data_IF_470837748541
#
_entry.id   IF_470837748541
#
_cell.length_a   1.000
_cell.length_b   1.000
_cell.length_c   1.000
_cell.angle_alpha   90.00
_cell.angle_beta   90.00
_cell.angle_gamma   90.00
#
_symmetry.space_group_name_H-M   'P 1'
#
loop_
_entity.id
_entity.type
_entity.pdbx_description
1 polymer ?
#
# COMPACT_ATOMS: atom_id res chain seq x y z
N UNK A 1 -13.06 -11.80 9.31
CA UNK A 1 -11.89 -11.58 7.93
C UNK A 1 -12.67 -12.31 7.00
N UNK A 2 -12.82 -11.06 5.70
CA UNK A 2 -13.16 -11.65 4.81
C UNK A 2 -11.91 -12.02 3.81
N UNK A 3 -11.74 -13.12 3.06
CA UNK A 3 -10.82 -13.29 2.00
C UNK A 3 -11.05 -12.44 0.64
N UNK A 4 -10.21 -12.16 -0.38
CA UNK A 4 -10.44 -12.05 -1.28
C UNK A 4 -9.18 -12.66 -2.34
N UNK A 5 -9.32 -12.84 -3.53
CA UNK A 5 -8.70 -13.64 -4.58
C UNK A 5 -8.19 -12.69 -5.26
N UNK A 6 -6.58 -12.14 -5.33
CA UNK A 6 -5.91 -11.33 -6.56
C UNK A 6 -5.98 -12.10 -7.90
N UNK A 7 -6.95 -11.78 -8.52
CA UNK A 7 -6.84 -11.88 -9.89
C UNK A 7 -7.41 -13.35 -10.45
N UNK A 8 -6.80 -13.89 -11.15
CA UNK A 8 -6.84 -15.43 -11.37
C UNK A 8 -5.73 -15.75 -10.70
N UNK A 9 -4.81 -15.52 -9.77
CA UNK A 9 -3.75 -16.18 -8.99
C UNK A 9 -4.39 -17.06 -7.96
N UNK A 10 -3.52 -17.77 -6.86
CA UNK A 10 -3.85 -18.82 -6.19
C UNK A 10 -3.71 -17.66 -4.83
N UNK A 11 -3.28 -16.51 -4.91
CA UNK A 11 -3.40 -15.69 -3.69
C UNK A 11 -4.53 -15.47 -3.13
N UNK A 12 -4.85 -15.92 -1.74
CA UNK A 12 -6.18 -15.63 -1.43
C UNK A 12 -5.73 -14.89 0.05
N UNK A 13 -6.41 -13.35 -0.07
CA UNK A 13 -5.61 -12.49 0.96
C UNK A 13 -7.30 -11.97 1.60
N UNK A 14 -6.48 -11.71 3.08
CA UNK A 14 -7.73 -11.10 3.88
C UNK A 14 -7.69 -9.54 3.31
N UNK A 15 -9.53 -9.15 3.50
CA UNK A 15 -9.55 -7.57 3.15
C UNK A 15 -8.67 -6.36 3.71
N UNK A 16 -8.64 -7.24 5.31
CA UNK A 16 -7.15 -6.33 6.35
C UNK A 16 -6.27 -6.80 6.01
N UNK A 17 -5.31 -5.87 6.11
CA UNK A 17 -3.40 -6.27 5.93
C UNK A 17 -2.33 -5.59 6.87
N UNK A 18 -1.98 -6.05 7.16
CA UNK A 18 -1.22 -5.65 8.06
C UNK A 18 0.09 -4.93 7.33
N UNK A 19 0.31 -3.56 7.33
CA UNK A 19 0.88 -2.66 6.99
C UNK A 19 2.37 -2.82 7.89
N UNK A 20 3.72 -2.51 7.59
CA UNK A 20 5.06 -2.85 8.54
C UNK A 20 5.60 -1.72 8.24
N UNK A 21 5.16 -0.42 7.43
CA UNK A 21 5.92 0.53 7.01
C UNK A 21 7.14 1.29 8.46
N UNK A 22 6.95 1.28 9.43
CA UNK A 22 7.14 2.05 10.87
C UNK A 22 7.91 1.34 11.16
N UNK A 23 8.42 0.01 11.35
CA UNK A 23 9.13 -0.80 11.86
C UNK A 23 10.34 -0.96 11.54
N UNK A 24 11.40 -0.60 12.67
CA UNK A 24 12.73 -0.19 12.54
C UNK A 24 13.03 1.09 12.59
N UNK A 25 11.74 2.11 12.49
CA UNK A 25 12.25 3.80 13.27
C UNK A 25 11.15 4.06 14.23
N UNK A 26 9.81 3.85 14.23
CA UNK A 26 9.32 4.08 15.14
C UNK A 26 8.75 2.65 15.96
N UNK A 27 8.65 1.62 15.38
CA UNK A 27 8.29 0.50 16.40
C UNK A 27 9.79 -0.60 16.20
N UNK A 28 10.19 -1.10 17.35
CA UNK A 28 10.94 -1.79 17.69
C UNK A 28 10.67 -2.82 17.15
N UNK A 29 11.45 -4.04 17.16
CA UNK A 29 11.34 -5.58 16.41
C UNK A 29 10.60 -6.17 17.64
N UNK A 30 10.34 -6.47 19.00
CA UNK A 30 9.54 -6.80 19.83
C UNK A 30 7.89 -6.31 19.79
N UNK A 31 7.65 -5.03 19.28
CA UNK A 31 6.68 -4.70 18.59
C UNK A 31 5.98 -4.97 17.55
N UNK A 32 6.98 -5.08 16.63
CA UNK A 32 6.38 -5.49 14.89
C UNK A 32 6.19 -7.06 15.38
N UNK A 33 6.83 -8.17 16.05
CA UNK A 33 6.65 -9.26 16.34
C UNK A 33 4.87 -9.18 16.93
N UNK A 34 4.92 -8.57 18.21
CA UNK A 34 3.43 -8.62 19.08
C UNK A 34 2.42 -8.47 17.49
N UNK A 35 2.54 -7.66 16.58
CA UNK A 35 1.58 -7.11 15.81
C UNK A 35 1.41 -8.11 14.81
N UNK A 36 2.48 -8.80 14.43
CA UNK A 36 2.52 -10.20 13.20
C UNK A 36 1.76 -11.23 14.21
N UNK A 37 1.97 -11.36 15.99
CA UNK A 37 1.07 -12.42 16.33
C UNK A 37 -0.27 -11.82 16.48
N UNK A 38 -0.33 -10.74 16.89
CA UNK A 38 -2.01 -10.12 16.71
C UNK A 38 -2.81 -10.28 15.22
N UNK A 39 -1.99 -10.06 14.38
CA UNK A 39 -3.02 -10.57 13.26
C UNK A 39 -3.22 -12.07 12.55
N UNK A 40 -1.90 -12.80 12.90
CA UNK A 40 -3.02 -13.97 13.29
C UNK A 40 -3.45 -14.74 13.56
N UNK A 41 -3.37 -14.28 15.41
CA UNK A 41 -4.64 -14.73 15.95
C UNK A 41 -5.82 -14.28 15.68
N UNK A 42 -6.10 -12.46 14.89
CA UNK A 42 -7.39 -12.13 14.36
C UNK A 42 -7.66 -12.93 13.05
N UNK A 43 -6.64 -13.66 12.40
CA UNK A 43 -7.09 -14.57 11.29
C UNK A 43 -6.83 -13.65 9.82
N UNK A 44 -6.11 -12.42 10.13
CA UNK A 44 -5.40 -11.61 8.81
C UNK A 44 -4.25 -12.30 8.46
N UNK A 45 -4.44 -12.93 7.38
CA UNK A 45 -3.04 -13.29 7.11
C UNK A 45 -1.89 -12.66 5.74
N UNK A 46 -2.27 -11.10 5.99
CA UNK A 46 -1.77 -10.35 4.37
C UNK A 46 -0.97 -9.47 5.12
N UNK A 47 0.66 -9.04 5.03
CA UNK A 47 1.25 -8.72 5.41
C UNK A 47 1.95 -8.38 4.21
N UNK A 48 1.97 -6.41 4.15
CA UNK A 48 2.82 -5.76 3.58
C UNK A 48 3.77 -4.91 3.36
N UNK A 49 5.13 -5.39 2.97
CA UNK A 49 6.64 -5.05 3.43
C UNK A 49 7.21 -4.16 2.81
N UNK A 50 8.41 -3.88 2.14
CA UNK A 50 9.08 -3.30 1.14
C UNK A 50 10.59 -3.47 1.78
N UNK A 51 11.62 -3.14 0.64
CA UNK A 51 12.73 -3.16 0.52
C UNK A 51 13.50 -1.88 0.93
N UNK A 52 12.83 -0.61 0.92
CA UNK A 52 12.80 0.42 1.11
C UNK A 52 12.81 0.79 2.69
N UNK A 53 11.74 -0.32 2.99
CA UNK A 53 11.35 0.07 4.48
C UNK A 53 12.51 0.16 5.54
N UNK A 54 12.51 0.82 6.62
CA UNK A 54 10.92 1.69 7.21
C UNK A 54 11.27 3.33 6.79
N UNK A 55 10.15 3.90 6.61
CA UNK A 55 9.80 5.14 6.28
C UNK A 55 9.99 5.99 7.83
N UNK A 56 10.74 7.24 7.69
CA UNK A 56 11.50 8.03 6.34
C UNK A 56 12.87 6.96 5.85
N UNK A 57 12.77 6.81 4.85
CA UNK A 57 13.85 6.05 4.25
C UNK A 57 15.34 6.62 4.65
N UNK A 58 15.93 5.74 5.39
CA UNK A 58 17.79 6.28 5.47
C UNK A 58 18.43 4.98 4.71
N UNK A 59 19.54 5.05 4.68
CA UNK A 59 20.57 4.46 4.54
C UNK A 59 20.67 3.33 5.31
N UNK A 60 20.82 4.25 6.90
CA UNK A 60 21.33 2.83 8.41
C UNK A 60 20.36 1.98 8.31
N UNK A 61 19.07 2.34 7.74
CA UNK A 61 17.96 1.70 8.48
C UNK A 61 17.07 0.45 7.08
N UNK A 62 17.60 0.78 6.12
CA UNK A 62 17.34 0.23 4.37
C UNK A 62 17.21 -0.92 4.97
N UNK A 63 16.23 -1.66 4.58
CA UNK A 63 15.68 -3.42 4.93
C UNK A 63 15.32 -3.64 6.16
N UNK A 64 14.91 -2.84 6.78
CA UNK A 64 15.02 -3.16 8.60
C UNK A 64 13.58 -4.09 8.62
N UNK A 65 12.63 -3.11 8.20
CA UNK A 65 11.39 -3.80 8.41
C UNK A 65 11.12 -5.26 7.80
N UNK A 66 12.04 -5.48 6.69
CA UNK A 66 12.17 -6.84 6.01
C UNK A 66 12.98 -7.44 7.12
N UNK A 67 14.15 -7.30 7.65
CA UNK A 67 14.68 -7.87 8.31
C UNK A 67 13.42 -8.38 9.82
N UNK A 68 13.32 -7.50 10.45
CA UNK A 68 12.25 -7.64 11.84
C UNK A 68 10.76 -8.96 11.25
N UNK A 69 10.32 -8.57 10.16
CA UNK A 69 9.63 -9.29 9.62
C UNK A 69 10.16 -11.24 9.39
N UNK A 70 11.77 -11.23 8.55
CA UNK A 70 12.61 -12.03 8.98
C UNK A 70 12.34 -12.68 9.65
N UNK A 71 13.46 -12.06 11.01
CA UNK A 71 13.31 -12.66 12.65
C UNK A 71 12.47 -13.00 13.32
N UNK A 72 10.90 -12.50 12.68
CA UNK A 72 9.86 -13.05 13.19
C UNK A 72 9.34 -14.80 12.58
N UNK A 73 9.53 -14.99 11.09
CA UNK A 73 9.41 -16.07 10.79
C UNK A 73 10.20 -16.99 10.89
N UNK A 74 11.90 -16.67 11.13
CA UNK A 74 13.01 -17.43 11.38
C UNK A 74 12.61 -17.80 12.88
N UNK A 75 12.22 -17.45 13.99
CA UNK A 75 11.45 -18.49 14.93
C UNK A 75 10.00 -19.10 14.78
N UNK A 76 9.46 -18.84 13.85
CA UNK A 76 7.90 -19.39 13.90
C UNK A 76 7.79 -20.13 12.52
N UNK A 77 9.14 -20.90 12.07
CA UNK A 77 9.04 -21.02 10.84
C UNK A 77 7.86 -22.26 10.42
N UNK A 78 6.89 -22.71 11.11
CA UNK A 78 5.80 -23.56 10.95
C UNK A 78 4.44 -22.35 10.90
N UNK A 79 4.81 -21.71 10.69
CA UNK A 79 3.81 -20.24 10.16
C UNK A 79 3.67 -19.79 9.11
N UNK A 80 4.97 -19.96 8.48
CA UNK A 80 4.98 -19.30 7.13
C UNK A 80 4.03 -19.66 6.10
N UNK A 81 2.99 -20.49 6.38
CA UNK A 81 2.21 -20.99 5.38
C UNK A 81 0.87 -20.62 5.78
N UNK A 82 0.81 -19.90 6.75
CA UNK A 82 -0.41 -18.87 7.22
C UNK A 82 -0.46 -17.62 6.71
N UNK A 83 0.52 -17.47 6.26
CA UNK A 83 0.76 -15.73 5.65
C UNK A 83 1.17 -15.76 4.06
N UNK A 84 0.21 -14.64 3.49
CA UNK A 84 0.98 -13.98 2.14
C UNK A 84 1.42 -13.18 2.45
N UNK A 85 2.71 -13.23 2.14
CA UNK A 85 3.86 -12.02 2.29
C UNK A 85 4.05 -11.52 0.98
N UNK A 86 3.79 -9.89 1.25
CA UNK A 86 4.18 -9.03 0.30
C UNK A 86 4.99 -8.06 0.74
N UNK A 87 6.44 -7.92 -0.43
CA UNK A 87 7.19 -7.61 -0.56
C UNK A 87 7.93 -6.39 -1.84
N UNK A 88 8.38 -5.65 -2.08
CA UNK A 88 8.24 -4.48 -3.75
C UNK A 88 9.66 -3.99 -3.74
N UNK A 89 10.30 -3.97 -4.61
CA UNK A 89 11.18 -3.38 -5.62
C UNK A 89 11.01 -2.08 -5.44
N UNK A 90 11.93 -1.20 -4.69
CA UNK A 90 12.15 0.37 -5.18
C UNK A 90 12.56 1.10 -6.67
N UNK A 91 11.63 1.34 -7.37
CA UNK A 91 11.74 2.09 -8.73
C UNK A 91 12.92 3.53 -8.30
N UNK A 92 13.12 4.00 -9.99
CA UNK A 92 13.89 5.04 -9.91
C UNK A 92 13.72 5.97 -8.75
N UNK A 93 14.90 6.62 -8.62
CA UNK A 93 15.20 7.85 -7.43
C UNK A 93 16.25 8.13 -6.56
N UNK A 94 16.01 9.26 -5.59
CA UNK A 94 17.36 9.42 -5.41
C UNK A 94 17.87 8.91 -3.93
N UNK A 95 18.25 7.32 -4.34
CA UNK A 95 18.72 6.88 -3.01
C UNK A 95 19.44 5.81 -3.69
N UNK A 96 20.77 6.85 -3.80
CA UNK A 96 21.78 6.14 -3.89
C UNK A 96 22.39 5.00 -3.30
N UNK A 97 22.02 4.57 -2.01
CA UNK A 97 22.75 3.55 -1.47
C UNK A 97 21.28 2.28 -1.41
N UNK A 98 20.60 2.24 -2.07
CA UNK A 98 19.95 1.06 -2.23
C UNK A 98 20.14 0.34 -3.74
N UNK A 99 20.63 -1.02 -3.69
CA UNK A 99 21.48 -1.60 -4.89
C UNK A 99 22.50 -0.63 -5.26
N UNK A 100 23.41 -0.39 -4.03
CA UNK A 100 24.59 0.73 -4.90
C UNK A 100 24.51 1.41 -5.74
N UNK A 101 22.98 2.08 -5.74
CA UNK A 101 22.27 3.23 -6.55
C UNK A 101 21.89 3.25 -7.79
N UNK A 102 21.54 1.35 -8.03
CA UNK A 102 20.97 0.63 -9.08
C UNK A 102 19.12 0.61 -9.07
N UNK A 103 18.87 2.07 -9.06
CA UNK A 103 17.26 2.00 -8.82
C UNK A 103 16.29 1.61 -10.10
N UNK A 104 17.12 1.57 -11.39
CA UNK A 104 15.95 1.07 -12.25
C UNK A 104 15.18 -0.08 -11.93
N UNK A 105 14.08 -0.56 -12.29
CA UNK A 105 13.55 -1.72 -12.50
C UNK A 105 13.69 -2.45 -13.91
N UNK A 106 14.63 -3.28 -13.76
CA UNK A 106 15.28 -4.25 -14.72
C UNK A 106 15.68 -5.76 -14.75
N UNK A 107 15.80 -6.30 -15.87
CA UNK A 107 16.41 -7.62 -15.74
C UNK A 107 17.47 -7.71 -14.84
N UNK A 108 18.78 -6.48 -14.66
CA UNK A 108 19.89 -6.74 -13.35
C UNK A 108 19.21 -6.65 -12.31
N UNK A 109 17.98 -5.78 -12.27
CA UNK A 109 18.32 -5.32 -10.76
C UNK A 109 17.24 -6.42 -10.05
N UNK A 110 15.65 -6.98 -10.91
CA UNK A 110 14.63 -7.02 -10.15
C UNK A 110 15.34 -8.81 -9.45
N UNK A 111 15.86 -9.56 -9.52
CA UNK A 111 16.51 -10.64 -9.16
C UNK A 111 17.32 -10.88 -8.38
N UNK A 112 18.57 -9.25 -8.32
CA UNK A 112 19.03 -8.91 -7.22
C UNK A 112 18.36 -8.67 -6.15
N UNK A 113 17.55 -7.32 -6.19
CA UNK A 113 16.32 -7.12 -5.36
C UNK A 113 15.61 -8.43 -4.39
N UNK A 114 14.82 -9.01 -5.10
CA UNK A 114 14.22 -10.34 -4.43
C UNK A 114 14.96 -11.25 -3.87
N UNK A 115 16.79 -11.23 -4.45
CA UNK A 115 17.62 -12.36 -3.30
C UNK A 115 17.82 -11.54 -2.14
N UNK A 116 17.91 -10.38 -2.09
CA UNK A 116 18.46 -9.16 -0.73
C UNK A 116 16.79 -9.51 -0.04
N UNK A 117 16.10 -9.46 -0.53
CA UNK A 117 14.73 -9.29 0.04
C UNK A 117 14.02 -10.57 0.61
N UNK A 118 14.44 -11.76 0.12
CA UNK A 118 14.90 -13.45 0.56
C UNK A 118 15.65 -13.41 1.79
N UNK A 119 16.74 -12.83 2.16
CA UNK A 119 17.68 -13.17 2.69
C UNK A 119 17.33 -12.16 4.54
N UNK A 120 16.82 -10.79 3.93
CA UNK A 120 16.21 -10.20 5.07
C UNK A 120 15.33 -11.01 5.65
N UNK A 121 14.21 -11.36 4.57
CA UNK A 121 12.80 -12.19 5.14
C UNK A 121 12.93 -13.42 5.83
N UNK A 122 14.47 -14.02 6.07
CA UNK A 122 14.98 -15.45 6.07
C UNK A 122 13.19 -16.52 5.70
N UNK A 123 13.03 -16.20 4.19
CA UNK A 123 12.03 -17.00 3.75
C UNK A 123 12.98 -17.82 2.08
N UNK A 124 12.39 -18.84 1.25
CA UNK A 124 12.75 -19.45 0.10
C UNK A 124 11.95 -18.98 -0.42
N UNK A 125 10.44 -17.78 -0.35
CA UNK A 125 9.82 -17.31 -1.33
C UNK A 125 8.75 -16.23 -0.79
N UNK A 126 8.68 -15.43 -1.79
CA UNK A 126 7.55 -14.08 -1.52
C UNK A 126 6.27 -14.23 -2.12
N UNK A 127 5.47 -14.29 -1.61
CA UNK A 127 3.84 -14.51 -2.27
C UNK A 127 3.73 -13.71 -3.06
N UNK A 128 3.48 -12.48 -2.81
CA UNK A 128 3.50 -11.14 -3.83
C UNK A 128 4.52 -9.77 -4.12
N UNK A 129 5.60 -9.93 -5.44
CA UNK A 129 6.37 -9.41 -5.27
C UNK A 129 6.12 -7.96 -6.06
N UNK A 130 6.54 -7.01 -5.92
CA UNK A 130 5.53 -5.50 -6.69
C UNK A 130 6.83 -4.75 -7.25
N UNK A 131 6.13 -4.16 -7.87
CA UNK A 131 6.90 -2.93 -8.31
C UNK A 131 6.49 -1.83 -7.66
N UNK A 132 7.43 -0.84 -6.46
CA UNK A 132 7.01 -0.01 -5.68
C UNK A 132 5.99 1.29 -6.43
N UNK A 133 6.80 1.75 -7.62
CA UNK A 133 6.75 2.62 -8.37
C UNK A 133 7.22 2.69 -9.64
N UNK A 134 6.50 3.32 -10.69
CA UNK A 134 6.91 2.74 -11.93
C UNK A 134 8.32 3.53 -12.12
N UNK A 135 9.22 1.91 -13.42
CA UNK A 135 10.30 2.86 -14.16
C UNK A 135 10.20 4.06 -14.59
N UNK A 136 9.01 4.64 -15.23
CA UNK A 136 8.73 5.55 -16.13
C UNK A 136 8.54 6.86 -15.32
N UNK A 137 8.48 8.14 -15.49
CA UNK A 137 8.00 9.04 -14.89
C UNK A 137 6.23 9.07 -15.06
N UNK A 138 5.55 9.34 -14.31
CA UNK A 138 4.44 8.98 -13.54
C UNK A 138 3.95 10.04 -12.40
N UNK A 139 3.08 11.08 -12.76
CA UNK A 139 2.56 11.85 -11.47
C UNK A 139 2.34 11.47 -10.20
N UNK A 140 2.64 11.33 -8.85
CA UNK A 140 2.31 10.64 -7.93
C UNK A 140 2.54 11.26 -6.95
N UNK A 141 1.75 10.45 -5.37
CA UNK A 141 2.64 10.98 -3.96
C UNK A 141 1.65 12.71 -3.69
N UNK A 142 0.55 12.79 -4.27
CA UNK A 142 -0.27 14.05 -4.36
C UNK A 142 0.06 15.35 -5.83
N UNK A 143 0.54 14.42 -6.58
CA UNK A 143 1.21 15.25 -7.91
C UNK A 143 -0.07 14.53 -8.34
N UNK A 144 -0.72 15.30 -9.48
CA UNK A 144 -1.87 14.38 -10.23
C UNK A 144 -1.97 14.31 -11.79
N UNK A 145 -1.44 15.77 -11.97
CA UNK A 145 -1.16 16.20 -13.62
C UNK A 145 0.73 16.02 -14.12
N UNK A 146 0.35 15.23 -15.27
CA UNK A 146 0.72 14.83 -16.35
C UNK A 146 1.95 15.79 -16.99
N UNK A 147 3.22 15.51 -16.82
CA UNK A 147 4.34 16.67 -17.05
C UNK A 147 5.18 16.23 -18.23
N UNK A 148 5.39 16.42 -19.31
CA UNK A 148 6.06 15.60 -20.21
C UNK A 148 7.29 16.20 -20.41
N UNK A 149 7.44 17.39 -19.81
CA UNK A 149 9.10 17.30 -19.48
C UNK A 149 10.09 17.09 -18.39
N UNK A 150 9.22 16.10 -17.60
CA UNK A 150 9.85 15.28 -16.66
C UNK A 150 9.87 14.02 -17.02
N UNK A 151 9.43 13.51 -17.91
CA UNK A 151 9.99 12.10 -18.60
C UNK A 151 11.23 11.82 -18.71
N UNK A 152 11.69 10.65 -18.55
CA UNK A 152 12.94 9.93 -18.62
C UNK A 152 13.02 8.70 -19.27
N UNK A 153 14.28 8.23 -19.83
CA UNK A 153 14.70 6.94 -20.27
C UNK A 153 14.30 5.76 -19.30
N UNK A 154 13.16 4.66 -19.23
CA UNK A 154 13.18 3.93 -18.77
C UNK A 154 13.06 2.61 -18.93
N UNK A 155 13.52 1.70 -18.16
CA UNK A 155 13.36 0.67 -18.81
C UNK A 155 12.18 -0.23 -19.20
N UNK A 156 11.78 -1.07 -20.56
CA UNK A 156 10.27 -0.96 -21.24
C UNK A 156 9.81 -2.00 -20.64
N UNK A 157 8.64 -2.28 -20.56
CA UNK A 157 7.28 -2.40 -19.77
C UNK A 157 8.14 -4.67 -19.76
N UNK A 158 7.79 -4.87 -21.28
CA UNK A 158 8.41 -6.24 -21.80
C UNK A 158 9.58 -7.04 -20.81
N UNK A 159 10.48 -6.24 -20.38
CA UNK A 159 11.65 -6.25 -20.05
C UNK A 159 11.89 -6.58 -18.30
N UNK A 160 10.78 -5.71 -17.80
CA UNK A 160 10.25 -5.74 -16.35
C UNK A 160 9.05 -7.35 -16.24
N UNK A 161 8.00 -7.06 -17.57
CA UNK A 161 7.52 -8.72 -16.83
C UNK A 161 8.15 -9.43 -17.58
N UNK A 162 9.16 -9.92 -18.07
CA UNK A 162 10.09 -11.20 -18.67
C UNK A 162 10.97 -11.36 -17.44
N UNK A 163 11.22 -10.70 -16.89
CA UNK A 163 12.15 -10.05 -15.39
C UNK A 163 11.22 -11.50 -14.02
N UNK A 164 9.79 -10.71 -13.86
CA UNK A 164 9.13 -11.13 -13.08
C UNK A 164 8.52 -12.39 -13.61
N UNK A 165 8.35 -12.83 -14.70
CA UNK A 165 8.26 -14.25 -15.21
C UNK A 165 8.83 -14.98 -14.68
N UNK A 166 10.53 -14.67 -14.78
CA UNK A 166 11.62 -15.24 -14.22
C UNK A 166 11.75 -15.75 -13.01
N UNK A 167 11.22 -14.80 -11.95
CA UNK A 167 10.97 -15.10 -10.76
C UNK A 167 10.12 -15.80 -10.86
N UNK A 168 9.15 -15.77 -11.02
CA UNK A 168 7.62 -17.03 -10.77
C UNK A 168 8.23 -18.37 -10.96
N UNK A 169 8.87 -18.40 -12.54
CA UNK A 169 9.19 -19.66 -13.12
C UNK A 169 10.55 -20.93 -12.20
N UNK A 170 11.20 -19.41 -11.28
CA UNK A 170 12.22 -19.61 -10.50
C UNK A 170 11.69 -20.57 -8.60
N UNK A 171 10.21 -20.09 -8.40
CA UNK A 171 9.26 -20.83 -7.80
C UNK A 171 10.09 -19.10 -6.10
N UNK A 172 10.44 -18.65 -6.58
CA UNK A 172 11.47 -17.36 -5.34
C UNK A 172 9.71 -16.22 -5.33
N UNK A 173 8.78 -16.42 -6.21
CA UNK A 173 7.94 -15.67 -6.09
C UNK A 173 6.97 -16.52 -6.54
N UNK A 174 5.37 -15.59 -5.86
CA UNK A 174 4.11 -16.89 -6.57
C UNK A 174 3.65 -15.83 -7.43
N UNK A 175 3.76 -14.45 -7.38
CA UNK A 175 2.93 -13.60 -8.17
C UNK A 175 3.44 -12.38 -7.87
N UNK A 176 3.23 -11.55 -9.03
CA UNK A 176 3.39 -10.20 -9.04
C UNK A 176 2.84 -9.07 -9.24
N UNK A 177 2.59 -7.93 -8.16
CA UNK A 177 1.42 -6.43 -8.73
C UNK A 177 2.56 -5.32 -9.12
N UNK A 178 1.95 -4.50 -9.19
CA UNK A 178 2.21 -2.80 -9.52
C UNK A 178 1.93 -2.08 -8.30
N UNK A 179 2.90 -0.75 -7.58
CA UNK A 179 2.41 0.03 -7.10
C UNK A 179 2.49 1.32 -7.60
N UNK A 180 1.53 2.05 -6.89
CA UNK A 180 1.73 3.46 -7.23
C UNK A 180 1.69 3.88 -8.89
N UNK A 181 0.64 2.73 -9.47
CA UNK A 181 0.58 3.21 -10.81
C UNK A 181 -0.22 3.57 -11.56
N UNK A 182 -0.53 4.41 -13.07
CA UNK A 182 -1.64 4.77 -13.60
C UNK A 182 -2.50 3.75 -14.07
N UNK A 183 -4.04 4.03 -14.98
CA UNK A 183 -4.65 2.97 -15.90
C UNK A 183 -4.01 2.33 -17.09
N UNK A 184 -3.23 3.82 -17.44
CA UNK A 184 -2.14 3.09 -18.66
C UNK A 184 -1.07 2.50 -18.31
N UNK A 185 -0.81 2.56 -17.15
CA UNK A 185 0.68 1.60 -17.15
C UNK A 185 0.06 0.23 -16.09
N UNK A 186 -1.03 -0.04 -15.82
CA UNK A 186 -2.10 -1.30 -15.43
C UNK A 186 -2.20 -1.81 -16.91
N UNK A 187 -3.00 -0.99 -17.84
CA UNK A 187 -3.35 -1.23 -19.09
C UNK A 187 -2.23 -2.39 -20.18
N UNK A 188 -1.33 -1.37 -19.69
CA UNK A 188 0.09 -1.87 -20.86
C UNK A 188 0.53 -3.17 -20.26
N UNK A 189 0.64 -3.24 -18.99
CA UNK A 189 1.60 -4.69 -17.94
C UNK A 189 0.82 -5.83 -18.57
N UNK A 190 -0.81 -5.52 -18.64
CA UNK A 190 -1.54 -6.72 -18.92
C UNK A 190 -1.55 -6.72 -19.90
N UNK A 191 -1.21 -5.92 -20.92
CA UNK A 191 -1.41 -5.97 -22.39
C UNK A 191 -0.22 -6.86 -23.04
N UNK A 192 0.88 -6.56 -22.43
CA UNK A 192 2.48 -6.77 -22.87
C UNK A 192 2.41 -8.31 -22.07
N UNK A 193 1.79 -8.60 -20.75
CA UNK A 193 1.77 -10.02 -20.36
C UNK A 193 1.03 -10.47 -21.34
N UNK A 194 0.34 -10.63 -22.07
CA UNK A 194 -1.18 -11.72 -22.55
C UNK A 194 0.15 -11.82 -23.95
N UNK A 195 0.17 -10.53 -24.59
CA UNK A 195 0.84 -10.31 -25.74
C UNK A 195 2.08 -11.71 -26.03
N UNK A 196 2.82 -11.64 -24.78
CA UNK A 196 4.13 -12.48 -24.93
C UNK A 196 3.95 -13.67 -24.01
N UNK A 197 2.51 -14.16 -23.57
CA UNK A 197 2.34 -15.20 -23.00
C UNK A 197 2.60 -15.45 -21.26
N UNK A 198 3.01 -14.46 -21.00
CA UNK A 198 3.63 -14.27 -19.51
C UNK A 198 3.01 -13.96 -18.68
N UNK A 199 2.82 -14.71 -17.15
CA UNK A 199 2.62 -13.64 -16.14
C UNK A 199 1.92 -12.48 -15.62
N UNK A 200 0.32 -12.03 -16.41
CA UNK A 200 0.24 -10.47 -15.57
C UNK A 200 0.53 -9.79 -14.16
N UNK A 201 0.22 -8.68 -13.89
CA UNK A 201 0.33 -8.60 -12.78
C UNK A 201 -0.85 -8.59 -11.95
N UNK A 202 -1.40 -9.24 -10.46
CA UNK A 202 -2.42 -9.58 -10.10
C UNK A 202 -2.94 -8.97 -9.10
N UNK A 203 -2.02 -8.07 -8.73
CA UNK A 203 -3.00 -6.64 -7.93
C UNK A 203 -2.17 -5.36 -8.28
N UNK A 204 -2.54 -3.98 -8.03
CA UNK A 204 -2.13 -2.80 -7.83
C UNK A 204 -2.54 -2.18 -6.35
N UNK A 205 -1.26 -2.19 -6.03
CA UNK A 205 -1.14 -1.09 -4.66
C UNK A 205 -0.94 0.60 -4.82
N UNK A 206 -2.34 0.92 -4.38
CA UNK A 206 -2.06 2.44 -4.87
C UNK A 206 -2.68 3.21 -3.62
N UNK A 207 -2.84 4.72 -3.16
CA UNK A 207 -2.98 5.09 -2.18
C UNK A 207 -4.17 5.86 -3.07
N UNK A 208 -5.33 5.37 -1.73
CA UNK A 208 -6.99 5.30 -1.75
C UNK A 208 -7.61 6.00 -0.38
N UNK A 209 -8.52 6.80 -0.20
CA UNK A 209 -9.04 6.97 0.88
C UNK A 209 -10.43 8.45 0.99
N UNK A 210 -10.69 8.90 1.67
CA UNK A 210 -11.94 9.90 1.67
C UNK A 210 -11.34 11.24 0.83
N UNK A 211 -9.70 11.50 1.07
CA UNK A 211 -8.92 12.06 0.68
C UNK A 211 -8.07 12.09 -0.05
N UNK A 212 -8.10 10.71 -1.28
CA UNK A 212 -7.17 10.36 -2.17
C UNK A 212 -8.38 9.67 -3.43
N UNK A 213 -9.06 9.82 -3.53
CA UNK A 213 -10.07 9.23 -4.60
C UNK A 213 -9.83 9.34 -6.11
N UNK A 214 -8.72 9.97 -6.41
CA UNK A 214 -8.40 9.18 -7.94
C UNK A 214 -8.22 8.23 -8.76
N UNK A 215 -8.63 7.02 -7.72
CA UNK A 215 -8.53 5.78 -8.35
C UNK A 215 -9.82 5.37 -8.64
N UNK A 216 -11.05 6.23 -8.00
CA UNK A 216 -12.57 5.97 -8.48
C UNK A 216 -12.68 6.83 -9.88
N UNK A 217 -12.11 7.11 -10.69
CA UNK A 217 -11.90 7.23 -12.18
C UNK A 217 -11.49 6.14 -12.99
N UNK A 218 -10.17 6.51 -14.10
CA UNK A 218 -9.78 5.24 -14.90
C UNK A 218 -9.48 4.16 -14.35
N UNK A 219 -8.69 4.32 -13.16
CA UNK A 219 -7.98 2.96 -12.82
C UNK A 219 -8.93 2.29 -12.13
N UNK A 220 -10.47 2.63 -11.88
CA UNK A 220 -11.36 1.78 -11.09
C UNK A 220 -11.92 0.89 -12.60
N UNK A 221 -12.06 1.67 -13.52
CA UNK A 221 -12.76 1.16 -14.89
C UNK A 221 -11.22 -0.54 -15.38
N UNK A 222 -10.18 0.39 -15.28
CA UNK A 222 -8.92 -0.41 -15.60
C UNK A 222 -9.07 -1.90 -15.15
N UNK A 223 -9.18 -1.67 -13.42
CA UNK A 223 -8.99 -2.72 -12.45
C UNK A 223 -10.30 -4.04 -12.86
N UNK A 224 -11.43 -3.38 -12.98
CA UNK A 224 -12.55 -4.68 -13.61
C UNK A 224 -12.48 -4.88 -14.36
N UNK A 225 -11.60 -4.28 -15.70
CA UNK A 225 -11.84 -4.80 -16.99
C UNK A 225 -10.92 -6.23 -16.98
N UNK A 226 -9.83 -5.77 -16.35
CA UNK A 226 -8.68 -6.51 -16.39
C UNK A 226 -8.12 -7.45 -15.51
N UNK A 227 -9.40 -7.29 -14.01
CA UNK A 227 -9.28 -8.40 -12.94
C UNK A 227 -8.39 -8.04 -12.08
N UNK A 228 -7.78 -6.66 -11.72
CA UNK A 228 -6.46 -6.47 -11.18
C UNK A 228 -6.95 -5.67 -10.21
N UNK A 229 -7.37 -6.22 -9.02
CA UNK A 229 -8.02 -5.25 -8.01
C UNK A 229 -6.81 -4.48 -7.00
N UNK A 230 -7.28 -3.34 -6.42
CA UNK A 230 -6.85 -2.56 -5.58
C UNK A 230 -6.25 -2.96 -4.14
N UNK A 231 -4.79 -3.06 -4.16
CA UNK A 231 -4.93 -3.06 -2.64
C UNK A 231 -4.49 -1.46 -1.92
N UNK A 232 -5.54 -1.01 -0.88
CA UNK A 232 -5.57 0.26 -1.22
C UNK A 232 -4.40 0.49 0.25
N UNK A 233 -3.38 1.48 0.21
CA UNK A 233 -2.83 2.25 1.34
C UNK A 233 -3.01 3.43 1.61
N UNK A 234 -2.83 3.93 2.70
CA UNK A 234 -2.97 5.24 3.32
C UNK A 234 -4.48 5.86 3.61
N UNK A 235 -5.50 4.54 4.01
CA UNK A 235 -6.95 4.82 4.11
C UNK A 235 -7.39 5.63 5.27
N UNK A 236 -6.50 5.91 6.23
CA UNK A 236 -6.77 6.57 7.30
C UNK A 236 -5.91 8.04 6.78
N UNK A 237 -5.20 8.52 5.83
CA UNK A 237 -4.65 9.72 5.36
C UNK A 237 -3.54 9.72 6.57
N UNK A 238 -2.68 9.54 6.41
CA UNK A 238 -1.65 9.22 7.78
C UNK A 238 -2.54 9.66 9.04
N UNK A 239 -3.25 9.23 9.42
CA UNK A 239 -3.99 9.41 10.89
C UNK A 239 -4.77 10.80 10.65
N UNK A 240 -4.94 11.40 9.21
CA UNK A 240 -6.01 13.13 9.52
C UNK A 240 -7.27 12.28 9.64
N UNK A 241 -7.82 11.22 9.01
CA UNK A 241 -9.00 10.51 9.31
C UNK A 241 -9.27 9.99 10.41
N UNK A 242 -8.59 9.95 11.31
CA UNK A 242 -8.70 9.66 12.84
C UNK A 242 -9.82 10.53 13.70
N UNK A 243 -9.16 11.48 13.24
CA UNK A 243 -9.66 13.17 14.12
C UNK A 243 -9.14 13.94 15.00
N UNK A 244 -7.77 12.97 14.91
CA UNK A 244 -6.74 13.79 16.11
C UNK A 244 -5.90 14.79 15.55
N UNK A 245 -5.96 15.29 14.70
CA UNK A 245 -5.31 16.75 13.96
C UNK A 245 -6.74 17.78 13.80
N UNK A 246 -8.06 17.47 14.56
CA UNK A 246 -8.97 18.52 14.18
C UNK A 246 -8.60 19.37 15.00
N UNK A 247 -8.26 20.95 14.78
CA UNK A 247 -9.10 22.03 15.44
C UNK A 247 -7.41 22.49 15.78
N UNK A 248 -6.61 22.16 14.63
CA UNK A 248 -5.55 22.34 14.90
C UNK A 248 -4.36 21.58 15.61
N UNK A 249 -4.94 20.58 16.12
CA UNK A 249 -4.43 19.83 17.30
C UNK A 249 -2.99 19.06 16.51
N UNK A 250 -2.03 18.90 17.14
CA UNK A 250 -0.72 18.23 17.04
C UNK A 250 0.22 17.73 17.75
N UNK A 251 -0.49 16.77 17.99
CA UNK A 251 -0.08 15.83 19.26
C UNK A 251 1.57 15.19 18.65
N UNK A 252 2.24 15.71 19.98
CA UNK A 252 3.95 15.22 19.48
C UNK A 252 4.38 13.81 19.20
N UNK A 253 3.49 12.91 19.59
CA UNK A 253 3.50 11.00 18.62
C UNK A 253 3.20 10.82 17.92
N UNK A 254 2.55 11.96 17.27
CA UNK A 254 1.61 11.51 15.60
C UNK A 254 2.80 11.63 14.72
N UNK A 255 2.08 11.09 13.55
CA UNK A 255 2.78 10.53 12.20
C UNK A 255 3.17 12.34 11.31
N UNK A 256 2.04 12.87 11.41
CA UNK A 256 2.42 14.32 11.40
C UNK A 256 3.43 15.06 11.64
N UNK A 257 3.91 15.08 12.57
CA UNK A 257 4.78 15.64 13.71
C UNK A 257 6.12 15.12 13.27
N UNK A 258 6.04 13.82 13.80
CA UNK A 258 7.44 12.68 13.21
C UNK A 258 8.09 13.06 11.75
N UNK A 259 7.09 12.65 10.76
CA UNK A 259 7.33 12.71 9.75
C UNK A 259 6.91 13.66 8.45
N UNK A 260 7.30 14.61 8.87
CA UNK A 260 6.82 16.02 8.34
C UNK A 260 6.85 16.18 7.01
N UNK A 261 7.60 15.71 5.96
CA UNK A 261 7.72 15.79 4.47
C UNK A 261 6.71 14.64 3.53
N UNK A 262 6.21 13.72 4.26
CA UNK A 262 5.83 12.29 4.03
C UNK A 262 4.19 12.46 3.90
N UNK A 263 3.61 13.62 4.93
CA UNK A 263 2.27 13.79 5.25
C UNK A 263 1.64 15.25 4.94
N UNK A 264 2.67 16.14 4.06
CA UNK A 264 2.49 17.52 3.97
C UNK A 264 0.69 17.41 2.95
N UNK A 265 1.00 16.70 2.14
CA UNK A 265 -0.42 16.78 0.88
C UNK A 265 -1.36 16.68 1.95
N UNK A 266 -1.65 15.49 2.92
CA UNK A 266 -3.28 15.67 4.19
C UNK A 266 -3.28 17.00 4.71
N UNK A 267 -2.31 17.75 4.75
CA UNK A 267 -2.03 18.90 5.80
C UNK A 267 -2.49 20.33 4.47
N UNK A 268 -2.34 20.25 3.63
CA UNK A 268 -3.23 21.13 2.89
C UNK A 268 -4.91 21.74 3.20
N UNK A 269 -4.80 23.02 2.80
CA UNK A 269 -6.10 23.40 3.36
C UNK A 269 -7.37 22.90 3.37
N UNK A 270 -7.14 22.55 1.79
CA UNK A 270 -8.70 21.85 1.45
C UNK A 270 -8.55 20.42 2.13
N UNK A 271 -7.80 19.66 2.27
CA UNK A 271 -7.50 18.58 2.81
C UNK A 271 -8.06 18.39 4.35
N UNK A 272 -7.42 19.88 4.89
CA UNK A 272 -8.24 19.65 6.64
C UNK A 272 -9.67 20.27 6.64
N UNK A 273 -9.89 21.22 5.67
CA UNK A 273 -11.26 21.73 5.23
C UNK A 273 -12.01 19.99 5.06
N UNK A 274 -12.23 19.30 3.91
CA UNK A 274 -12.59 17.77 3.65
C UNK A 274 -12.70 17.21 5.06
N UNK A 275 -11.47 17.33 5.89
CA UNK A 275 -11.76 16.11 7.00
C UNK A 275 -12.54 16.93 8.35
N UNK A 276 -12.38 17.84 8.25
CA UNK A 276 -14.08 18.75 9.06
C UNK A 276 -15.28 18.11 9.06
N UNK A 277 -15.01 18.41 7.21
CA UNK A 277 -16.60 17.64 7.13
C UNK A 277 -17.01 16.21 7.08
N UNK A 278 -16.38 15.76 6.60
CA UNK A 278 -16.70 14.03 7.21
C UNK A 278 -16.27 14.18 9.04
N UNK A 279 -15.36 14.61 9.40
CA UNK A 279 -15.89 14.60 11.10
C UNK A 279 -17.56 15.32 11.62
N UNK A 280 -18.12 16.01 10.49
CA UNK A 280 -19.49 16.48 10.71
C UNK A 280 -20.62 15.42 10.15
N UNK A 281 -20.28 14.39 8.95
CA UNK A 281 -20.77 13.56 8.97
C UNK A 281 -20.79 12.38 10.13
N UNK A 282 -19.62 12.11 10.23
CA UNK A 282 -19.34 10.96 11.54
C UNK A 282 -20.19 10.78 12.85
N UNK A 283 -20.28 12.71 13.47
CA UNK A 283 -21.46 12.98 14.78
C UNK A 283 -22.55 12.59 13.81
N UNK A 284 -23.09 13.65 12.89
CA UNK A 284 -24.48 13.09 11.73
C UNK A 284 -24.82 12.09 12.26
N UNK A 285 -24.16 10.99 11.87
CA UNK A 285 -24.70 9.56 12.04
C UNK A 285 -24.08 8.65 13.04
N UNK A 286 -23.20 9.44 14.09
CA UNK A 286 -22.82 8.28 15.39
C UNK A 286 -21.72 7.46 15.10
N UNK A 287 -20.95 7.90 13.87
CA UNK A 287 -19.94 6.85 13.98
C UNK A 287 -18.47 7.30 14.16
N UNK A 288 -17.75 6.59 14.05
CA UNK A 288 -16.13 7.45 14.39
C UNK A 288 -15.42 6.87 12.94
N UNK A 289 -15.05 8.52 13.36
CA UNK A 289 -14.60 8.86 11.52
C UNK A 289 -13.42 8.15 11.20
N UNK A 290 -12.40 7.67 12.02
CA UNK A 290 -11.69 6.67 11.48
C UNK A 290 -12.62 5.05 10.85
N UNK A 291 -13.73 4.91 11.67
CA UNK A 291 -14.44 3.61 11.30
C UNK A 291 -15.30 4.33 9.46
N UNK A 292 -15.51 5.60 9.34
CA UNK A 292 -16.13 5.73 8.59
C UNK A 292 -14.86 5.90 7.20
N UNK A 293 -13.90 6.03 7.31
CA UNK A 293 -13.01 6.21 6.19
C UNK A 293 -12.73 4.71 6.15
N UNK A 294 -12.45 3.85 7.10
CA UNK A 294 -12.21 2.30 6.74
C UNK A 294 -13.12 1.54 5.66
N UNK A 295 -14.47 1.68 6.71
CA UNK A 295 -15.31 0.79 5.91
C UNK A 295 -15.82 1.73 4.25
N UNK A 296 -15.56 3.09 4.43
CA UNK A 296 -15.65 3.77 2.90
C UNK A 296 -14.74 3.37 1.80
N UNK A 297 -13.16 2.66 2.60
CA UNK A 297 -12.38 2.04 1.48
C UNK A 297 -12.73 0.87 1.34
N UNK A 298 -13.26 -0.11 1.97
CA UNK A 298 -13.83 -1.73 2.14
C UNK A 298 -14.98 -1.32 1.34
N UNK A 299 -15.83 -0.56 1.26
CA UNK A 299 -17.10 -0.95 0.32
C UNK A 299 -16.87 -0.55 -0.93
N UNK A 300 -15.86 -0.36 -1.40
CA UNK A 300 -15.60 -0.26 -2.92
C UNK A 300 -14.96 -1.24 -3.80
N UNK A 301 -16.24 -1.56 -4.81
CA UNK A 301 -16.08 -3.19 -5.02
C UNK A 301 -14.77 -3.35 -6.26
N UNK A 302 -13.24 -2.36 -6.21
CA UNK A 302 -12.32 -2.66 -6.85
C UNK A 302 -11.45 -2.78 -5.48
N UNK A 303 -11.75 -2.76 -4.77
CA UNK A 303 -10.68 -2.77 -3.37
C UNK A 303 -10.67 -4.37 -2.64
N UNK A 304 -9.43 -5.07 -2.81
CA UNK A 304 -9.21 -6.55 -2.41
C UNK A 304 -8.95 -6.22 -1.15
N UNK A 305 -8.14 -6.00 -0.69
CA UNK A 305 -7.42 -5.42 0.62
C UNK A 305 -7.02 -4.11 1.23
N UNK A 306 -7.34 -3.88 2.45
CA UNK A 306 -6.89 -2.31 2.97
C UNK A 306 -5.89 -2.60 3.61
N UNK A 307 -4.41 -1.81 3.98
CA UNK A 307 -3.94 -1.73 4.35
C UNK A 307 -3.16 -0.77 5.38
N UNK A 308 -2.92 -1.59 6.81
CA UNK A 308 -3.86 -0.42 7.78
C UNK A 308 -2.67 -0.99 8.31
N UNK A 309 -1.63 0.35 9.10
CA UNK A 309 -0.48 -0.03 9.65
C UNK A 309 -0.66 0.99 11.17
N UNK A 310 0.13 0.71 11.61
CA UNK A 310 0.09 0.88 13.68
C UNK A 310 1.03 0.91 14.02
N UNK A 311 1.39 2.14 15.66
CA UNK A 311 2.16 1.89 16.51
C UNK A 311 2.18 0.95 17.07
N UNK A 312 0.98 0.80 17.90
CA UNK A 312 0.66 -0.38 18.47
C UNK A 312 -0.69 -1.22 18.13
N UNK A 313 -0.33 -2.21 19.00
CA UNK A 313 -1.15 -3.71 19.06
C UNK A 313 -2.87 -2.84 19.14
N UNK A 314 -2.80 -1.95 20.12
CA UNK A 314 -4.52 -1.31 20.08
C UNK A 314 -4.90 -0.12 19.58
N UNK A 315 -3.94 -0.02 18.52
CA UNK A 315 -4.16 0.78 16.86
C UNK A 315 -4.64 -0.01 16.34
N UNK A 316 -4.29 -1.18 16.20
CA UNK A 316 -4.71 -2.52 15.75
C UNK A 316 -6.23 -2.72 16.10
N UNK A 317 -6.03 -2.99 17.12
CA UNK A 317 -7.61 -3.77 17.50
C UNK A 317 -8.66 -2.66 17.21
N UNK A 318 -8.26 -0.73 17.64
CA UNK A 318 -9.25 0.03 17.10
C UNK A 318 -9.39 0.38 15.88
N UNK A 319 -8.63 -0.31 14.80
CA UNK A 319 -8.86 -0.05 13.00
C UNK A 319 -9.61 -1.31 12.63
N UNK A 320 -9.39 -2.70 13.72
CA UNK A 320 -10.26 -3.85 12.90
C UNK A 320 -11.88 -3.75 13.72
N UNK A 321 -11.74 -2.91 14.77
CA UNK A 321 -13.40 -3.31 15.18
C UNK A 321 -14.06 -1.84 13.70
N UNK A 322 -12.90 -0.77 13.19
CA UNK A 322 -13.67 0.32 12.84
C UNK A 322 -13.87 -0.22 10.98
N UNK A 323 -13.05 -0.86 11.06
CA UNK A 323 -12.92 -2.09 9.77
C UNK A 323 -14.09 -2.29 9.47
N UNK A 324 -14.67 -3.32 10.22
CA UNK A 324 -16.16 -3.89 10.00
C UNK A 324 -17.10 -3.21 10.35
N UNK A 325 -17.40 -2.27 10.18
CA UNK A 325 -18.36 -1.12 9.93
C UNK A 325 -19.04 -1.50 8.30
N UNK A 326 -20.21 -0.90 8.31
CA UNK A 326 -21.06 -0.91 7.18
C UNK A 326 -21.93 -0.15 7.35
N UNK A 327 -21.63 0.76 5.88
CA UNK A 327 -21.76 2.37 5.81
C UNK A 327 -23.44 2.28 5.01
N UNK A 328 -23.89 3.13 5.64
CA UNK A 328 -25.48 2.56 4.82
C UNK A 328 -25.59 3.60 3.59
N UNK A 329 -26.21 3.39 2.66
CA UNK A 329 -26.73 4.52 1.38
C UNK A 329 -27.00 5.69 1.91
N UNK A 330 -26.77 6.36 2.58
CA UNK A 330 -27.67 7.51 3.29
C UNK A 330 -26.20 7.98 3.44
N UNK A 331 -25.00 7.77 4.36
CA UNK A 331 -23.82 8.00 4.60
C UNK A 331 -22.73 7.58 3.48
N UNK A 332 -22.93 6.96 2.60
CA UNK A 332 -22.26 6.91 1.37
C UNK A 332 -22.63 8.37 -0.13
N UNK A 333 -24.04 8.89 0.41
CA UNK A 333 -24.01 9.63 -0.34
C UNK A 333 -23.25 11.36 0.60
N UNK A 334 -23.99 11.35 2.09
CA UNK A 334 -23.40 12.49 2.27
C UNK A 334 -21.86 12.53 2.19
N UNK A 335 -20.94 11.15 2.22
CA UNK A 335 -19.02 11.63 2.11
C UNK A 335 -19.28 11.63 0.20
N UNK A 336 -20.56 11.26 -0.90
CA UNK A 336 -20.03 11.61 -1.85
C UNK A 336 -20.25 13.14 -2.13
N UNK A 337 -21.26 13.88 -1.43
CA UNK A 337 -21.19 15.66 -1.66
C UNK A 337 -20.12 15.83 -1.04
N UNK A 338 -19.43 15.76 -0.06
CA UNK A 338 -18.03 16.08 0.20
C UNK A 338 -17.13 16.09 -0.75
N UNK A 339 -17.14 14.79 -1.42
CA UNK A 339 -16.05 14.54 -2.25
C UNK A 339 -16.49 15.45 -3.63
N UNK A 340 -17.32 15.85 -4.03
CA UNK A 340 -17.92 16.93 -4.95
C UNK A 340 -17.65 18.05 -4.60
N UNK A 341 -17.67 18.82 -3.34
CA UNK A 341 -17.27 19.69 -2.77
C UNK A 341 -15.45 20.13 -2.76
N UNK A 342 -14.80 18.92 -2.28
CA UNK A 342 -13.52 18.44 -2.25
C UNK A 342 -12.52 17.31 -2.90
N UNK A 343 -12.83 17.41 -4.41
CA UNK A 343 -12.54 16.73 -4.67
C UNK A 343 -11.05 15.88 -4.83
N UNK A 344 -10.36 14.64 -4.33
CA UNK A 344 -9.23 14.41 -4.02
C UNK A 344 -8.37 15.18 -3.43
N UNK A 345 -8.74 15.95 -2.30
CA UNK A 345 -7.91 17.12 -1.65
C UNK A 345 -6.66 17.04 -1.17
N UNK A 346 -6.18 15.84 -1.30
CA UNK A 346 -4.88 15.43 -1.14
C UNK A 346 -4.07 15.27 -1.85
N UNK A 347 -4.51 15.48 -3.27
CA UNK A 347 -4.06 15.08 -4.90
C UNK A 347 -3.98 16.74 -5.57
N UNK A 348 -3.29 18.01 -4.96
CA UNK A 348 -3.08 18.58 -5.49
C UNK A 348 -1.52 19.33 -6.09
#
# INVERSE_FOLDING_TARGET
MKKNRLSDSALEVTDFCLGTMTWGEQNSEAEGHAQIDWALANGINFIDTAEMYPVPPKKETQGRTEEIVGTWMGKNRGKRAQIVLASKIAGPGRRDWIRNGETHVSKKTIPWAIDDSLKRLQTDHIDLYQIHWPERYVPGFGSWQYDPSKEREATAILEQVESMAAAIKSGKVRAYGLSNETAYGLCEFVRVAKENHLPAPVSVQNGYSLLARLFDGDPAEASRRLDVPLLAYSALGMGQLTGKYLDGAMPPEARMVRLKPFGERYMRPRAVAAVAEYARIANKHALPLAGLALAFVRSRFFTASTIVGATSVAQLEESLENFELVLSPEVLADLEAVNQAYPSPSAQ
#
